data_IF_847671770446
#
_entry.id   IF_847671770446
#
_cell.length_a   1.000
_cell.length_b   1.000
_cell.length_c   1.000
_cell.angle_alpha   90.00
_cell.angle_beta   90.00
_cell.angle_gamma   90.00
#
_symmetry.space_group_name_H-M   'P 1'
#
loop_
_entity.id
_entity.type
_entity.pdbx_description
1 polymer ?
#
# COMPACT_ATOMS: atom_id res chain seq x y z
N UNK A 1 19.78 -17.87 37.88
CA UNK A 1 19.15 -17.13 36.39
C UNK A 1 18.64 -18.08 35.83
N UNK A 2 17.66 -18.27 35.72
CA UNK A 2 16.79 -19.58 35.36
C UNK A 2 15.36 -18.86 35.37
N UNK A 3 15.37 -18.91 33.75
CA UNK A 3 13.90 -18.40 33.34
C UNK A 3 14.30 -18.55 31.87
N UNK A 4 14.95 -19.70 31.60
CA UNK A 4 15.13 -19.66 29.57
C UNK A 4 14.53 -20.43 28.90
N UNK A 5 13.67 -21.88 29.64
CA UNK A 5 12.79 -22.17 27.86
C UNK A 5 11.18 -21.78 28.52
N UNK A 6 10.46 -21.20 29.62
CA UNK A 6 9.26 -21.37 29.19
C UNK A 6 9.03 -19.44 28.11
N UNK A 7 10.19 -18.34 28.29
CA UNK A 7 9.65 -17.60 27.58
C UNK A 7 10.24 -17.92 25.84
N UNK A 8 11.49 -18.87 25.69
CA UNK A 8 11.40 -19.04 24.03
C UNK A 8 10.18 -19.54 23.55
N UNK A 9 9.38 -20.39 24.26
CA UNK A 9 8.38 -21.01 23.61
C UNK A 9 7.39 -20.51 23.50
N UNK A 10 7.05 -19.31 24.65
CA UNK A 10 6.37 -17.93 24.35
C UNK A 10 6.31 -17.09 22.98
N UNK A 11 7.65 -16.68 23.35
CA UNK A 11 8.38 -16.10 21.62
C UNK A 11 7.87 -16.74 20.71
N UNK A 12 8.04 -17.55 20.32
CA UNK A 12 8.01 -18.70 19.24
C UNK A 12 6.59 -18.87 18.98
N UNK A 13 5.70 -19.54 20.24
CA UNK A 13 4.45 -19.22 19.92
C UNK A 13 3.57 -18.14 19.45
N UNK A 14 3.52 -17.19 19.70
CA UNK A 14 3.59 -15.37 19.62
C UNK A 14 4.11 -15.30 18.19
N UNK A 15 5.38 -15.61 17.70
CA UNK A 15 6.01 -15.49 16.44
C UNK A 15 5.14 -16.25 15.29
N UNK A 16 4.69 -17.57 15.66
CA UNK A 16 3.35 -17.98 14.70
C UNK A 16 2.76 -17.64 14.38
N UNK A 17 2.09 -17.08 15.91
CA UNK A 17 0.18 -16.57 15.49
C UNK A 17 0.33 -15.50 14.54
N UNK A 18 1.82 -14.31 15.01
CA UNK A 18 1.75 -13.29 13.93
C UNK A 18 2.37 -13.33 12.56
N UNK A 19 3.02 -14.52 12.57
CA UNK A 19 2.77 -15.08 10.95
C UNK A 19 1.18 -15.72 10.04
N UNK A 20 0.69 -16.27 10.75
CA UNK A 20 -0.40 -16.93 10.69
C UNK A 20 -1.50 -15.80 10.53
N UNK A 21 -1.95 -14.35 11.36
CA UNK A 21 -2.36 -13.16 11.58
C UNK A 21 -1.66 -12.34 9.95
N UNK A 22 -0.69 -12.61 9.60
CA UNK A 22 -0.18 -11.84 8.48
C UNK A 22 -0.47 -12.67 7.38
N UNK A 23 -0.99 -14.10 7.30
CA UNK A 23 -0.98 -14.94 6.13
C UNK A 23 -2.58 -14.66 6.10
N UNK A 24 -3.57 -14.85 6.80
CA UNK A 24 -5.23 -14.07 6.81
C UNK A 24 -4.88 -13.02 6.63
N UNK A 25 -4.29 -12.34 6.95
CA UNK A 25 -4.60 -10.57 6.39
C UNK A 25 -4.38 -10.23 4.91
N UNK A 26 -3.37 -11.02 4.50
CA UNK A 26 -3.12 -11.29 2.88
C UNK A 26 -4.25 -11.63 2.45
N UNK A 27 -4.99 -12.88 2.76
CA UNK A 27 -5.97 -13.58 1.95
C UNK A 27 -7.69 -13.10 2.09
N UNK A 28 -7.67 -12.05 3.33
CA UNK A 28 -8.80 -11.76 3.15
C UNK A 28 -9.24 -9.93 2.80
N UNK A 29 -8.29 -9.25 3.05
CA UNK A 29 -7.80 -7.73 2.97
C UNK A 29 -7.09 -7.38 1.23
N UNK A 30 -6.45 -8.53 1.26
CA UNK A 30 -5.84 -8.53 -0.54
C UNK A 30 -6.87 -8.14 -1.44
N UNK A 31 -7.93 -8.82 -1.27
CA UNK A 31 -8.93 -8.22 -2.42
C UNK A 31 -9.95 -7.13 -2.48
N UNK A 32 -9.93 -6.39 -0.94
CA UNK A 32 -10.55 -5.56 -0.66
C UNK A 32 -9.34 -4.25 -0.76
N UNK A 33 -8.50 -4.22 -0.54
CA UNK A 33 -7.37 -3.48 -0.70
C UNK A 33 -6.81 -2.99 -2.46
N UNK A 34 -7.13 -3.90 -3.05
CA UNK A 34 -7.19 -4.37 -4.28
C UNK A 34 -8.20 -3.45 -5.25
N UNK A 35 -9.14 -3.77 -4.36
CA UNK A 35 -10.66 -3.11 -5.08
C UNK A 35 -10.59 -1.51 -4.80
N UNK A 36 -10.08 -1.50 -3.28
CA UNK A 36 -10.00 0.28 -3.08
C UNK A 36 -9.20 0.51 -3.41
N UNK A 37 -7.59 0.49 -4.30
CA UNK A 37 -6.66 1.09 -4.78
C UNK A 37 -7.78 1.42 -6.18
N UNK A 38 -8.18 0.40 -7.03
CA UNK A 38 -8.54 0.88 -8.14
C UNK A 38 -9.41 2.05 -7.99
N UNK A 39 -10.39 1.79 -7.07
CA UNK A 39 -11.60 2.63 -6.93
C UNK A 39 -10.64 4.27 -6.63
N UNK A 40 -9.42 4.44 -6.02
CA UNK A 40 -9.20 5.46 -5.90
C UNK A 40 -8.90 5.90 -6.53
N UNK A 41 -7.92 5.50 -7.74
CA UNK A 41 -7.29 5.67 -8.76
C UNK A 41 -8.65 6.41 -9.92
N UNK A 42 -9.61 5.18 -9.98
CA UNK A 42 -10.83 5.87 -10.55
C UNK A 42 -11.29 6.95 -10.42
N UNK A 43 -11.08 7.57 -8.82
CA UNK A 43 -11.54 8.97 -8.36
C UNK A 43 -11.14 9.80 -8.94
N UNK A 44 -9.56 9.80 -8.69
CA UNK A 44 -8.44 10.45 -9.14
C UNK A 44 -8.47 11.14 -10.14
N UNK A 45 -8.47 9.96 -10.96
CA UNK A 45 -8.38 10.53 -12.58
C UNK A 45 -9.73 11.27 -13.00
N UNK A 46 -10.97 10.69 -12.66
CA UNK A 46 -11.97 11.67 -13.21
C UNK A 46 -12.53 13.27 -12.70
N UNK A 47 -11.57 12.67 -11.07
CA UNK A 47 -12.16 14.16 -10.32
C UNK A 47 -10.87 15.35 -10.85
N UNK A 48 -9.58 14.72 -11.18
CA UNK A 48 -8.50 15.24 -12.02
C UNK A 48 -8.73 16.20 -13.41
N UNK A 49 -9.44 14.86 -13.68
CA UNK A 49 -9.63 15.39 -15.34
C UNK A 49 -11.39 16.53 -15.35
N UNK A 50 -12.08 16.49 -14.67
CA UNK A 50 -13.16 17.33 -14.42
C UNK A 50 -12.58 18.50 -13.16
N UNK A 51 -12.25 18.61 -12.73
CA UNK A 51 -11.33 19.60 -11.90
C UNK A 51 -10.42 20.17 -13.20
N UNK A 52 -9.94 19.87 -14.02
CA UNK A 52 -9.03 20.84 -14.73
C UNK A 52 -10.13 21.37 -15.41
N UNK A 53 -11.22 21.65 -15.33
CA UNK A 53 -12.15 22.76 -16.14
C UNK A 53 -12.28 24.05 -15.08
N UNK A 54 -11.82 23.86 -14.05
CA UNK A 54 -11.76 24.84 -12.93
C UNK A 54 -11.00 26.15 -13.33
N UNK A 55 -9.96 26.16 -14.30
CA UNK A 55 -9.66 27.26 -14.65
C UNK A 55 -10.17 27.58 -15.83
N UNK A 56 -11.03 27.39 -17.20
CA UNK A 56 -11.84 27.64 -18.22
C UNK A 56 -13.39 28.14 -17.26
N UNK A 57 -13.56 27.27 -15.72
CA UNK A 57 -14.56 27.89 -15.03
C UNK A 57 -14.75 29.31 -14.11
N UNK A 58 -13.27 29.88 -14.10
CA UNK A 58 -12.82 30.78 -13.19
C UNK A 58 -12.97 32.18 -14.49
N UNK A 59 -12.33 31.58 -15.53
CA UNK A 59 -12.79 32.60 -16.79
C UNK A 59 -14.02 33.28 -17.16
N UNK A 60 -14.68 32.02 -16.97
CA UNK A 60 -16.65 32.05 -17.46
C UNK A 60 -17.25 32.89 -16.73
N UNK A 61 -16.87 33.27 -15.65
CA UNK A 61 -17.85 33.11 -13.70
C UNK A 61 -19.20 32.45 -13.53
N UNK A 62 -19.24 31.30 -14.39
CA UNK A 62 -20.76 30.89 -14.36
C UNK A 62 -20.60 29.78 -13.03
N UNK A 63 -20.97 29.97 -12.17
CA UNK A 63 -20.93 29.37 -10.57
C UNK A 63 -20.98 28.42 -10.75
N UNK A 64 -22.17 27.65 -11.39
CA UNK A 64 -22.70 26.28 -11.52
C UNK A 64 -21.15 25.34 -11.94
N UNK A 65 -20.36 25.82 -12.79
CA UNK A 65 -19.20 25.42 -13.62
C UNK A 65 -18.08 25.11 -12.35
N UNK A 66 -18.51 26.59 -11.96
CA UNK A 66 -16.74 26.41 -10.53
C UNK A 66 -17.21 25.41 -9.62
N UNK A 67 -18.55 25.37 -9.05
CA UNK A 67 -18.70 24.25 -7.83
C UNK A 67 -18.53 23.24 -8.08
N UNK A 68 -19.25 22.77 -9.43
CA UNK A 68 -18.37 21.67 -10.18
C UNK A 68 -17.49 20.99 -10.37
N UNK A 69 -16.30 22.30 -10.60
CA UNK A 69 -14.68 21.71 -11.27
C UNK A 69 -14.51 21.57 -9.65
N UNK A 70 -14.67 22.35 -8.79
CA UNK A 70 -14.25 22.31 -7.29
C UNK A 70 -14.96 20.85 -6.81
N UNK A 71 -15.94 20.56 -6.81
CA UNK A 71 -16.49 19.13 -6.51
C UNK A 71 -15.38 17.84 -6.58
N UNK A 72 -15.47 17.92 -8.19
CA UNK A 72 -14.86 16.91 -8.89
C UNK A 72 -13.45 17.36 -8.55
N UNK A 73 -12.45 18.42 -8.35
CA UNK A 73 -11.23 18.77 -7.71
C UNK A 73 -10.81 18.16 -6.33
N UNK A 74 -11.93 18.19 -5.47
CA UNK A 74 -12.04 17.69 -3.99
C UNK A 74 -12.07 16.24 -4.50
N UNK A 75 -12.98 15.51 -4.87
CA UNK A 75 -13.26 14.18 -5.24
C UNK A 75 -11.59 13.56 -5.51
N UNK A 76 -10.95 14.34 -6.49
CA UNK A 76 -9.73 13.72 -7.06
C UNK A 76 -8.71 14.03 -5.90
N UNK A 77 -8.43 15.01 -5.24
CA UNK A 77 -7.81 15.09 -3.94
C UNK A 77 -8.24 13.97 -2.68
N UNK A 78 -9.24 13.42 -2.83
CA UNK A 78 -9.57 12.49 -2.02
C UNK A 78 -9.24 10.80 -2.13
N UNK A 79 -9.20 10.87 -3.37
CA UNK A 79 -8.99 9.32 -4.06
C UNK A 79 -7.15 9.11 -3.95
N UNK A 80 -6.51 10.36 -4.55
CA UNK A 80 -4.88 11.22 -4.03
C UNK A 80 -4.71 10.13 -2.51
N UNK A 81 -5.13 10.69 -1.55
CA UNK A 81 -5.18 10.84 -0.36
C UNK A 81 -5.07 9.29 0.57
N UNK A 82 -6.16 9.10 -0.04
CA UNK A 82 -6.47 7.65 0.53
C UNK A 82 -5.14 6.50 0.05
N UNK A 83 -5.52 6.45 -1.71
CA UNK A 83 -4.11 5.73 -2.07
C UNK A 83 -2.52 5.79 -1.19
N UNK A 84 -2.29 7.21 -1.40
CA UNK A 84 -1.33 7.38 -0.55
C UNK A 84 -0.90 6.65 1.20
N UNK A 85 -2.14 6.60 1.60
CA UNK A 85 -1.93 6.27 3.04
C UNK A 85 -2.27 4.83 2.97
N UNK A 86 -2.44 3.83 2.47
CA UNK A 86 -2.49 2.38 1.93
C UNK A 86 -0.94 2.61 1.03
N UNK A 87 -0.94 2.79 0.40
CA UNK A 87 0.85 2.80 -0.08
C UNK A 87 1.93 2.92 1.22
N UNK A 88 1.22 3.75 2.40
CA UNK A 88 2.54 4.44 3.50
C UNK A 88 2.21 3.21 4.38
N UNK A 89 1.29 2.66 4.35
CA UNK A 89 0.66 1.35 5.21
C UNK A 89 1.58 -0.20 4.98
N UNK A 90 1.04 0.26 3.70
CA UNK A 90 1.75 -1.51 2.92
C UNK A 90 3.61 -1.42 3.00
N UNK A 91 3.82 -0.29 2.84
CA UNK A 91 5.35 0.44 2.87
C UNK A 91 6.13 0.09 4.71
N UNK A 92 4.93 0.60 5.33
CA UNK A 92 5.78 1.19 6.97
C UNK A 92 5.48 -0.52 6.70
N UNK A 93 4.70 -1.95 6.88
CA UNK A 93 4.32 -3.37 7.12
C UNK A 93 6.00 -4.01 6.61
N UNK A 94 5.65 -3.59 5.03
CA UNK A 94 7.51 -4.53 4.65
C UNK A 94 8.48 -3.76 5.11
N UNK A 95 8.25 -2.60 5.69
CA UNK A 95 9.97 -2.23 6.57
C UNK A 95 9.65 -2.87 8.08
N UNK A 96 8.91 -2.89 8.61
CA UNK A 96 8.67 -3.57 9.71
C UNK A 96 9.37 -5.26 9.64
N UNK A 97 8.43 -6.06 8.64
CA UNK A 97 9.37 -7.31 8.46
C UNK A 97 10.58 -7.16 7.90
N UNK A 98 11.07 -6.38 7.13
CA UNK A 98 13.14 -6.26 7.21
C UNK A 98 13.27 -6.26 8.87
N UNK A 99 13.06 -5.30 9.48
CA UNK A 99 13.59 -5.04 10.67
C UNK A 99 13.60 -6.41 11.83
N UNK A 100 12.18 -6.85 11.82
CA UNK A 100 11.56 -8.25 12.30
C UNK A 100 12.93 -9.17 12.11
N UNK A 101 13.26 -9.28 10.65
CA UNK A 101 13.93 -10.36 9.76
C UNK A 101 15.44 -9.81 10.44
N UNK A 102 16.28 -8.80 10.10
CA UNK A 102 17.18 -8.70 10.91
C UNK A 102 17.60 -8.38 11.66
N UNK A 103 16.47 -8.69 13.15
CA UNK A 103 16.24 -8.37 14.17
C UNK A 103 16.76 -10.09 15.21
N UNK A 104 16.15 -11.11 14.11
CA UNK A 104 15.90 -12.16 14.23
C UNK A 104 17.22 -13.25 13.64
N UNK A 105 17.41 -12.82 12.90
CA UNK A 105 19.19 -12.82 12.58
C UNK A 105 20.45 -12.57 13.25
N UNK A 106 20.18 -11.53 14.19
CA UNK A 106 21.46 -11.28 15.01
C UNK A 106 20.96 -12.10 16.41
N UNK A 107 20.10 -12.30 16.82
CA UNK A 107 20.14 -13.47 17.99
C UNK A 107 20.63 -14.55 17.95
N UNK A 108 21.87 -15.18 18.87
CA UNK A 108 21.93 -16.02 18.28
C UNK A 108 21.13 -17.21 18.82
N UNK A 109 20.17 -17.58 18.49
CA UNK A 109 18.74 -18.45 18.72
C UNK A 109 19.45 -20.08 18.15
N UNK A 110 20.54 -20.04 17.36
CA UNK A 110 21.17 -21.39 17.17
C UNK A 110 22.33 -21.74 18.09
N UNK A 111 22.40 -21.04 18.90
CA UNK A 111 23.73 -21.26 19.79
C UNK A 111 22.15 -22.30 20.89
N UNK A 112 21.13 -21.67 20.74
CA UNK A 112 20.08 -22.32 22.33
C UNK A 112 20.35 -24.12 21.41
N UNK A 113 19.82 -24.53 22.94
CA UNK A 113 19.48 -25.91 22.12
C UNK A 113 17.83 -26.38 22.33
N UNK A 114 17.57 -25.78 21.12
CA UNK A 114 16.07 -25.97 20.65
C UNK A 114 15.62 -27.61 19.99
N UNK A 115 14.22 -28.03 20.79
CA UNK A 115 13.85 -29.47 20.45
C UNK A 115 13.53 -29.40 18.69
N UNK A 116 13.01 -30.18 18.20
CA UNK A 116 12.96 -30.59 16.30
C UNK A 116 11.44 -29.02 16.43
N UNK A 117 10.70 -29.20 17.66
CA UNK A 117 9.22 -28.59 17.28
C UNK A 117 9.74 -27.13 17.43
N UNK A 118 10.68 -26.37 17.85
CA UNK A 118 11.16 -25.20 17.94
C UNK A 118 11.62 -24.64 17.00
N UNK A 119 12.91 -25.58 16.42
CA UNK A 119 13.57 -25.55 15.26
C UNK A 119 12.44 -25.58 13.65
N UNK A 120 11.52 -26.03 13.74
CA UNK A 120 10.90 -25.63 12.66
C UNK A 120 10.03 -24.62 13.72
N UNK A 121 9.40 -24.24 14.35
CA UNK A 121 8.75 -23.25 14.44
C UNK A 121 9.60 -21.85 13.56
N UNK A 122 11.09 -21.72 14.28
CA UNK A 122 12.23 -20.93 14.22
C UNK A 122 12.35 -20.75 12.59
N UNK A 123 12.37 -21.63 12.06
CA UNK A 123 12.46 -22.16 10.69
C UNK A 123 11.01 -21.55 9.58
N UNK A 124 10.34 -21.93 10.27
CA UNK A 124 8.42 -20.80 9.86
C UNK A 124 8.90 -19.50 10.10
N UNK A 125 9.03 -19.11 11.14
CA UNK A 125 8.88 -17.86 10.87
C UNK A 125 10.39 -16.80 10.24
N UNK A 126 11.54 -17.48 10.62
CA UNK A 126 12.97 -16.73 9.57
C UNK A 126 12.58 -16.82 7.97
N UNK A 127 11.71 -17.91 7.73
CA UNK A 127 11.84 -17.96 6.32
C UNK A 127 10.96 -16.70 5.76
N UNK A 128 9.10 -16.37 6.65
CA UNK A 128 8.67 -15.64 6.07
C UNK A 128 8.73 -14.15 6.38
N UNK A 129 9.91 -13.80 7.72
CA UNK A 129 10.20 -12.78 7.20
C UNK A 129 11.46 -12.24 6.16
N UNK A 130 12.10 -13.53 6.01
CA UNK A 130 13.34 -13.45 5.32
C UNK A 130 12.97 -12.79 3.86
N UNK A 131 12.14 -12.77 3.70
CA UNK A 131 10.74 -12.62 1.88
C UNK A 131 10.02 -11.23 2.37
N UNK A 132 10.70 -9.97 2.79
CA UNK A 132 10.24 -9.19 2.90
C UNK A 132 9.42 -8.77 1.33
N UNK A 133 8.80 -8.83 0.49
CA UNK A 133 8.38 -8.80 -0.17
C UNK A 133 7.22 -7.17 -0.21
N UNK A 134 7.30 -6.79 -0.91
CA UNK A 134 6.06 -5.57 -0.96
C UNK A 134 4.97 -5.91 -0.47
N UNK A 135 4.10 -5.72 -0.20
CA UNK A 135 2.66 -6.26 0.53
C UNK A 135 1.82 -5.84 -1.13
N UNK A 136 1.56 -7.04 -1.38
CA UNK A 136 0.90 -7.10 -2.86
C UNK A 136 -0.45 -7.35 -3.15
N UNK A 137 -1.21 -6.76 -2.97
CA UNK A 137 -3.01 -7.25 -2.72
C UNK A 137 -2.85 -8.20 -4.02
N UNK A 138 -3.23 -9.30 -3.75
CA UNK A 138 -4.13 -10.25 -4.79
C UNK A 138 -2.89 -10.44 -5.86
N UNK A 139 -1.52 -9.97 -5.35
CA UNK A 139 -0.30 -10.09 -6.10
C UNK A 139 -0.31 -9.45 -7.79
N UNK A 140 -1.82 -8.50 -7.69
CA UNK A 140 -1.60 -7.43 -8.77
C UNK A 140 -0.06 -6.26 -8.57
N UNK A 141 0.01 -6.19 -7.77
CA UNK A 141 0.99 -4.67 -7.80
C UNK A 141 1.50 -4.59 -5.82
N UNK A 142 2.47 -4.48 -5.97
CA UNK A 142 3.33 -3.67 -4.65
C UNK A 142 2.78 -2.53 -4.00
N UNK A 143 2.55 -2.74 -3.03
CA UNK A 143 2.08 -1.35 -1.98
C UNK A 143 3.72 -0.73 -1.46
N UNK A 144 4.10 0.11 -2.49
CA UNK A 144 5.79 0.63 -2.02
C UNK A 144 5.75 1.82 -2.67
N UNK A 145 6.38 2.11 -2.09
CA UNK A 145 6.60 4.32 -2.83
C UNK A 145 7.57 3.88 -4.41
N UNK A 146 7.78 3.55 -4.50
CA UNK A 146 8.01 3.52 -6.01
C UNK A 146 7.28 3.06 -7.13
N UNK A 147 5.96 1.74 -6.44
CA UNK A 147 4.21 1.37 -7.34
C UNK A 147 3.95 2.96 -7.15
N UNK A 148 3.83 3.44 -6.21
CA UNK A 148 2.85 5.12 -6.12
C UNK A 148 3.60 5.66 -7.08
N UNK A 149 4.95 6.15 -7.01
CA UNK A 149 5.45 7.12 -7.80
C UNK A 149 4.94 6.48 -9.78
N UNK A 150 5.01 5.17 -9.78
CA UNK A 150 4.86 4.73 -11.03
C UNK A 150 3.61 5.34 -11.82
N UNK A 151 2.78 4.43 -10.76
CA UNK A 151 1.72 4.91 -10.82
C UNK A 151 1.02 6.19 -11.11
N UNK A 152 1.09 7.24 -10.56
CA UNK A 152 0.83 8.75 -10.68
C UNK A 152 1.57 9.28 -11.45
N UNK A 153 3.26 8.57 -12.01
CA UNK A 153 3.52 9.24 -13.41
C UNK A 153 2.95 8.81 -14.64
N UNK A 154 2.13 8.05 -14.60
CA UNK A 154 1.43 7.59 -15.66
C UNK A 154 -0.05 7.88 -15.75
N UNK A 155 -0.73 7.86 -14.51
CA UNK A 155 -1.92 9.02 -14.02
C UNK A 155 -1.74 10.44 -15.16
N UNK A 156 -0.82 11.31 -14.33
CA UNK A 156 -0.21 12.80 -14.88
C UNK A 156 0.03 12.62 -16.33
N UNK A 157 0.80 11.75 -17.06
CA UNK A 157 0.99 11.40 -18.15
C UNK A 157 -0.45 11.19 -18.92
N UNK A 158 -1.18 10.50 -18.62
CA UNK A 158 -2.61 10.22 -19.24
C UNK A 158 -3.66 11.72 -19.53
N UNK A 159 -3.49 12.16 -18.27
CA UNK A 159 -4.12 13.42 -18.00
C UNK A 159 -3.37 14.56 -19.02
N UNK A 160 -2.53 14.66 -18.97
CA UNK A 160 -1.81 15.70 -19.99
C UNK A 160 -2.45 15.45 -21.34
N UNK A 161 -2.51 14.31 -21.70
CA UNK A 161 -3.13 13.58 -23.29
C UNK A 161 -4.51 14.25 -23.49
N UNK A 162 -5.31 13.82 -22.34
CA UNK A 162 -6.80 14.10 -22.08
C UNK A 162 -6.78 15.40 -22.41
N UNK A 163 -5.95 16.59 -21.27
CA UNK A 163 -6.41 18.09 -21.71
C UNK A 163 -6.16 18.23 -22.79
N UNK A 164 -4.70 17.99 -23.55
CA UNK A 164 -4.44 18.05 -24.75
C UNK A 164 -5.84 18.00 -25.97
N UNK A 165 -6.01 15.86 -25.87
CA UNK A 165 -7.27 16.18 -26.86
C UNK A 165 -8.66 16.82 -26.92
N UNK A 166 -8.91 17.23 -25.44
CA UNK A 166 -9.84 18.29 -25.04
C UNK A 166 -9.75 19.45 -25.38
N UNK A 167 -8.81 19.95 -25.69
CA UNK A 167 -8.12 21.53 -25.99
C UNK A 167 -8.33 21.52 -27.43
N UNK A 168 -7.93 20.43 -28.17
CA UNK A 168 -7.96 20.66 -29.83
C UNK A 168 -9.68 20.12 -30.33
N UNK A 169 -10.31 19.79 -29.21
CA UNK A 169 -12.23 19.49 -29.25
C UNK A 169 -12.60 21.08 -29.37
N UNK A 170 -12.10 21.71 -28.42
CA UNK A 170 -12.57 22.60 -27.44
C UNK A 170 -12.29 24.26 -28.66
N UNK A 171 -10.88 24.29 -29.06
CA UNK A 171 -10.31 25.18 -29.40
C UNK A 171 -9.89 24.90 -30.95
N UNK A 172 -10.09 23.95 -31.78
CA UNK A 172 -9.07 24.14 -32.86
C UNK A 172 -10.37 24.38 -34.10
#
# INVERSE_FOLDING_TARGET
>A
MTSGPSNLTEFLHEGIELVEALALFDVIFGSVVALEVALCLIIELFGSYFGSTLSQAMQSQRLHVLCFALIFAFFGAQGFVRYYILTRNGQAMTNAMKDCHASLTKLDIWSLSLTPVQEKQMACILNRFSQPTAWSPMGLFDLSRASFVMIHSVMVTYLVILIQFKEVETGG
#
